data_IF_719692599927
#
_entry.id   IF_719692599927
#
_cell.length_a   1.000
_cell.length_b   1.000
_cell.length_c   1.000
_cell.angle_alpha   90.00
_cell.angle_beta   90.00
_cell.angle_gamma   90.00
#
_symmetry.space_group_name_H-M   'P 1'
#
loop_
_entity.id
_entity.type
_entity.pdbx_description
1 polymer ?
#
# COMPACT_ATOMS: atom_id res chain seq x y z
N UNK A 1 11.85 15.73 34.77
CA UNK A 1 12.13 14.68 34.98
C UNK A 1 10.88 13.71 34.77
N UNK A 2 10.14 13.32 33.47
CA UNK A 2 9.08 12.56 33.49
C UNK A 2 9.53 11.31 32.88
N UNK A 3 9.52 10.41 34.30
CA UNK A 3 10.14 8.70 33.40
C UNK A 3 9.01 7.81 32.49
N UNK A 4 9.17 7.79 31.42
CA UNK A 4 8.57 6.38 30.74
C UNK A 4 9.10 4.97 31.34
N UNK A 5 7.83 4.51 31.67
CA UNK A 5 7.83 3.18 32.80
C UNK A 5 7.78 1.99 31.38
N UNK A 6 8.61 1.56 31.45
CA UNK A 6 9.10 0.19 30.78
C UNK A 6 7.80 -0.40 30.56
N UNK A 7 6.95 -1.00 29.59
CA UNK A 7 6.28 -2.38 29.62
C UNK A 7 7.04 -3.37 28.28
N UNK A 8 7.06 -4.41 28.56
CA UNK A 8 7.30 -5.58 28.16
C UNK A 8 6.18 -5.58 27.16
N UNK A 9 6.29 -6.12 25.98
CA UNK A 9 5.60 -6.63 25.39
C UNK A 9 6.13 -7.03 23.70
N UNK A 10 7.23 -8.35 23.92
CA UNK A 10 7.89 -8.98 22.59
C UNK A 10 7.04 -9.88 21.80
N UNK A 11 5.94 -10.00 21.84
CA UNK A 11 5.00 -11.03 20.81
C UNK A 11 3.93 -9.91 20.26
N UNK A 12 3.23 -9.27 20.91
CA UNK A 12 1.77 -8.16 20.77
C UNK A 12 2.36 -7.56 19.56
N UNK A 13 3.69 -7.31 19.37
CA UNK A 13 3.60 -5.69 18.03
C UNK A 13 4.31 -6.23 16.55
N UNK A 14 3.86 -7.46 16.83
CA UNK A 14 4.16 -8.05 15.30
C UNK A 14 2.71 -8.40 14.59
N UNK A 15 1.21 -8.98 15.19
CA UNK A 15 0.28 -8.85 14.41
C UNK A 15 -0.11 -7.55 14.11
N UNK A 16 -0.04 -6.33 14.11
CA UNK A 16 -0.77 -5.15 13.96
C UNK A 16 0.58 -4.81 12.66
N UNK A 17 1.45 -5.53 12.26
CA UNK A 17 2.32 -5.19 10.93
C UNK A 17 1.76 -5.19 9.75
N UNK A 18 1.78 -4.06 8.92
CA UNK A 18 0.93 -4.14 7.99
C UNK A 18 2.18 -5.30 6.87
N UNK A 19 1.42 -5.96 5.88
CA UNK A 19 1.99 -7.20 5.72
C UNK A 19 3.21 -6.94 4.65
N UNK A 20 3.61 -5.61 4.16
CA UNK A 20 4.21 -5.71 3.32
C UNK A 20 5.97 -4.98 4.78
N UNK A 21 5.52 -4.83 5.98
CA UNK A 21 6.53 -4.03 6.38
C UNK A 21 6.84 -5.62 6.94
N UNK A 22 6.06 -6.61 7.34
CA UNK A 22 6.26 -8.01 7.66
C UNK A 22 7.40 -8.79 6.49
N UNK A 23 6.96 -8.79 5.57
CA UNK A 23 7.78 -9.13 4.08
C UNK A 23 9.67 -8.78 4.42
N UNK A 24 9.93 -7.39 5.12
CA UNK A 24 10.76 -7.13 5.21
C UNK A 24 11.41 -7.40 6.27
N UNK A 25 10.81 -7.52 7.14
CA UNK A 25 11.27 -7.99 8.43
C UNK A 25 11.75 -9.55 8.43
N UNK A 26 10.91 -10.35 7.70
CA UNK A 26 11.71 -11.73 6.93
C UNK A 26 12.92 -11.92 6.58
N UNK A 27 12.71 -10.80 5.36
CA UNK A 27 14.18 -10.91 4.48
C UNK A 27 15.07 -10.83 5.42
N UNK A 28 15.12 -9.70 6.92
CA UNK A 28 16.52 -9.45 7.89
C UNK A 28 16.33 -10.94 8.30
N UNK A 29 15.41 -11.61 8.79
CA UNK A 29 15.72 -12.85 10.05
C UNK A 29 15.81 -13.63 8.71
N UNK A 30 16.26 -13.64 7.52
CA UNK A 30 17.05 -14.89 6.75
C UNK A 30 18.58 -14.80 6.91
N UNK A 31 19.15 -13.57 7.51
CA UNK A 31 20.26 -13.39 8.00
C UNK A 31 20.87 -14.68 9.20
N UNK A 32 22.24 -15.11 8.78
CA UNK A 32 22.65 -16.16 9.66
C UNK A 32 23.20 -15.76 11.07
N UNK A 33 23.38 -14.18 11.33
CA UNK A 33 23.49 -13.71 12.62
C UNK A 33 23.09 -13.03 13.30
N UNK A 34 21.84 -13.92 13.87
CA UNK A 34 20.37 -13.08 14.56
C UNK A 34 20.93 -12.39 15.60
N UNK A 35 21.82 -12.73 16.91
CA UNK A 35 22.02 -11.15 17.84
C UNK A 35 22.87 -10.42 17.39
N UNK A 36 23.17 -9.99 16.07
CA UNK A 36 23.70 -8.91 15.48
C UNK A 36 22.69 -7.92 14.93
N UNK A 37 21.64 -8.91 14.46
CA UNK A 37 20.30 -7.81 13.70
C UNK A 37 19.77 -7.72 15.37
N UNK A 38 20.01 -8.32 16.28
CA UNK A 38 19.02 -8.20 18.07
C UNK A 38 19.70 -6.85 18.68
N UNK A 39 20.79 -6.75 18.07
CA UNK A 39 21.70 -5.69 18.85
C UNK A 39 21.20 -4.39 18.12
N UNK A 40 21.19 -4.43 16.93
CA UNK A 40 20.36 -3.21 15.82
C UNK A 40 18.93 -2.73 15.88
N UNK A 41 18.35 -3.91 16.28
CA UNK A 41 17.08 -3.50 17.07
C UNK A 41 17.07 -2.64 17.66
N UNK A 42 17.25 -3.30 19.02
CA UNK A 42 17.76 -2.87 20.09
C UNK A 42 18.12 -0.84 20.20
N UNK A 43 19.52 -0.84 19.14
CA UNK A 43 19.98 0.66 19.06
C UNK A 43 19.16 1.46 18.07
N UNK A 44 18.30 1.11 17.20
CA UNK A 44 16.92 1.48 16.60
C UNK A 44 16.01 2.11 17.50
N UNK A 45 15.77 0.97 18.59
CA UNK A 45 14.68 1.44 19.02
C UNK A 45 15.34 2.43 20.66
N UNK A 46 16.39 2.32 20.59
CA UNK A 46 16.87 3.43 21.67
C UNK A 46 17.33 5.14 21.01
N UNK A 47 16.89 4.81 19.60
CA UNK A 47 16.92 6.52 19.33
C UNK A 47 18.13 6.94 18.80
N UNK A 48 19.09 5.90 18.44
CA UNK A 48 20.70 6.43 17.98
C UNK A 48 20.65 6.95 16.62
N UNK A 49 19.72 7.01 15.84
CA UNK A 49 19.88 7.26 14.37
C UNK A 49 19.05 9.00 14.58
N UNK A 50 20.10 9.61 14.20
CA UNK A 50 20.08 10.98 13.78
C UNK A 50 19.03 11.83 12.70
N UNK A 51 19.35 10.94 11.61
CA UNK A 51 18.87 11.38 10.41
C UNK A 51 19.19 10.28 9.52
N UNK A 52 17.68 10.47 9.06
CA UNK A 52 17.22 9.72 7.76
C UNK A 52 16.92 10.48 6.31
N UNK A 53 17.75 10.28 5.10
CA UNK A 53 17.33 10.90 4.02
C UNK A 53 17.27 9.77 2.65
N UNK A 54 16.66 10.49 1.80
CA UNK A 54 16.42 9.45 0.71
C UNK A 54 17.27 10.52 -0.58
N UNK A 55 18.35 9.75 -1.34
CA UNK A 55 18.88 10.19 -2.72
C UNK A 55 18.14 9.63 -3.86
N UNK A 56 17.11 9.72 -4.60
CA UNK A 56 17.25 8.49 -5.75
C UNK A 56 16.95 6.86 -5.20
N UNK A 57 17.56 6.31 -5.13
CA UNK A 57 17.60 4.80 -4.81
C UNK A 57 18.13 4.21 -3.52
N UNK A 58 18.66 5.28 -3.09
CA UNK A 58 19.79 4.88 -1.89
C UNK A 58 19.32 6.13 -0.80
N UNK A 59 19.33 5.35 0.90
CA UNK A 59 19.00 5.73 1.77
C UNK A 59 20.27 6.50 2.28
N UNK A 60 20.80 7.61 3.24
CA UNK A 60 21.79 7.97 3.36
C UNK A 60 21.03 8.03 5.16
N UNK A 61 22.25 7.89 5.85
CA UNK A 61 22.16 8.26 7.66
C UNK A 61 22.87 8.09 8.23
N UNK A 62 22.58 9.17 9.44
CA UNK A 62 23.55 9.96 10.54
C UNK A 62 23.13 8.69 11.84
N UNK A 63 24.06 8.17 12.44
CA UNK A 63 23.91 6.90 13.98
C UNK A 63 25.03 7.15 14.68
N UNK A 64 24.46 8.03 15.87
CA UNK A 64 25.51 8.10 16.59
C UNK A 64 25.76 7.05 17.42
N UNK A 65 27.51 6.42 17.58
CA UNK A 65 27.64 5.54 18.02
C UNK A 65 29.16 6.00 19.11
N UNK A 66 29.88 4.85 19.36
CA UNK A 66 30.76 5.31 20.35
C UNK A 66 31.62 6.50 20.12
N UNK A 67 32.03 7.12 18.80
CA UNK A 67 32.87 8.12 18.27
C UNK A 67 31.94 9.23 19.05
N UNK A 68 32.66 10.27 18.73
CA UNK A 68 32.11 12.06 18.86
C UNK A 68 31.80 12.32 17.78
N UNK A 69 32.01 11.90 16.66
CA UNK A 69 31.23 12.32 15.51
C UNK A 69 30.61 10.81 14.96
N UNK A 70 28.89 11.17 14.27
CA UNK A 70 28.17 10.26 14.22
C UNK A 70 29.07 9.64 12.48
N UNK A 71 28.41 8.24 12.80
CA UNK A 71 29.40 7.04 11.32
C UNK A 71 27.88 7.79 10.90
N UNK A 72 28.50 7.81 9.16
CA UNK A 72 27.60 8.01 8.01
C UNK A 72 27.58 6.89 7.18
N UNK A 73 26.04 6.43 7.10
CA UNK A 73 25.86 5.40 6.51
C UNK A 73 25.14 5.23 4.97
N UNK A 74 25.39 4.32 4.49
CA UNK A 74 24.55 4.43 3.33
C UNK A 74 23.36 2.74 2.68
N UNK A 75 22.65 2.83 2.33
CA UNK A 75 21.52 1.68 2.19
C UNK A 75 21.49 1.44 0.62
N UNK A 76 20.89 1.08 -0.24
CA UNK A 76 21.14 0.95 -1.88
C UNK A 76 20.47 -0.26 -2.06
N UNK A 77 19.68 -0.34 -2.98
CA UNK A 77 19.08 -1.84 -4.06
C UNK A 77 19.20 -1.41 -4.81
N UNK A 78 19.61 -2.59 -6.55
CA UNK A 78 19.49 -2.26 -7.65
C UNK A 78 18.71 -2.16 -8.03
N UNK A 79 18.38 -0.74 -8.89
CA UNK A 79 17.26 0.27 -9.29
C UNK A 79 16.92 -0.71 -10.58
N UNK A 80 15.61 -0.88 -10.86
CA UNK A 80 15.22 -1.20 -12.14
C UNK A 80 15.20 -0.26 -12.98
N UNK A 81 15.46 -0.66 -14.52
CA UNK A 81 15.50 -0.15 -15.62
C UNK A 81 13.60 0.91 -15.81
N UNK A 82 14.23 1.98 -16.49
CA UNK A 82 13.03 2.61 -16.89
C UNK A 82 11.93 2.06 -18.10
N UNK A 83 12.33 1.03 -18.49
CA UNK A 83 11.91 -0.45 -19.44
C UNK A 83 11.36 -1.36 -18.28
N UNK A 84 11.47 -1.84 -17.54
CA UNK A 84 11.20 -2.52 -16.07
C UNK A 84 9.81 -1.75 -15.28
N UNK A 85 9.87 -0.91 -15.36
CA UNK A 85 8.99 0.59 -14.73
C UNK A 85 7.93 0.42 -15.49
N UNK A 86 8.29 0.40 -16.36
CA UNK A 86 7.00 0.87 -17.97
C UNK A 86 6.23 -0.04 -18.03
N UNK A 87 6.70 -1.42 -17.87
CA UNK A 87 6.20 -2.87 -17.71
C UNK A 87 5.24 -3.08 -16.42
N UNK A 88 6.02 -2.86 -15.50
CA UNK A 88 4.92 -2.71 -13.79
C UNK A 88 4.03 -1.68 -13.95
N UNK A 89 4.25 -0.31 -14.49
CA UNK A 89 3.21 0.19 -14.08
C UNK A 89 1.91 0.25 -15.37
N UNK A 90 2.79 -0.32 -16.67
CA UNK A 90 1.32 -1.13 -17.35
C UNK A 90 0.41 -2.13 -16.72
N UNK A 91 0.77 -2.95 -16.41
CA UNK A 91 0.36 -4.09 -15.24
C UNK A 91 -0.51 -3.66 -14.39
N UNK A 92 -0.03 -2.71 -13.63
CA UNK A 92 -0.68 -2.23 -12.67
C UNK A 92 -1.53 -1.11 -13.10
N UNK A 93 -1.51 -0.97 -14.11
CA UNK A 93 -2.82 0.17 -14.63
C UNK A 93 -4.05 -0.78 -15.34
N UNK A 94 -3.71 -2.01 -15.46
CA UNK A 94 -5.01 -2.70 -15.68
C UNK A 94 -5.97 -2.93 -15.01
N UNK A 95 -5.33 -3.03 -13.48
CA UNK A 95 -6.82 -2.83 -12.12
C UNK A 95 -6.92 -1.71 -11.66
N UNK A 96 -7.31 -1.17 -11.48
CA UNK A 96 -7.91 0.32 -11.13
C UNK A 96 -8.03 0.08 -9.36
N UNK A 97 -7.85 -0.95 -8.53
CA UNK A 97 -8.12 -1.30 -7.43
C UNK A 97 -6.27 -1.02 -6.53
N UNK A 98 -5.58 -1.21 -7.69
CA UNK A 98 -3.80 -0.95 -7.68
C UNK A 98 -3.88 0.17 -7.15
N UNK A 99 -4.14 0.80 -8.25
CA UNK A 99 -4.21 2.55 -8.46
C UNK A 99 -4.90 3.33 -6.91
N UNK A 100 -5.53 2.59 -6.99
CA UNK A 100 -6.80 3.29 -5.93
C UNK A 100 -6.02 3.03 -4.36
N UNK A 101 -5.54 1.92 -3.93
CA UNK A 101 -5.03 1.61 -2.90
C UNK A 101 -3.00 2.08 -2.81
N UNK A 102 -2.55 2.44 -3.97
CA UNK A 102 -1.42 3.18 -3.79
C UNK A 102 -1.49 4.35 -3.44
N UNK A 103 -2.92 5.42 -4.52
CA UNK A 103 -3.16 6.62 -3.56
C UNK A 103 -3.96 6.91 -2.55
N UNK A 104 -4.02 6.33 -1.91
CA UNK A 104 -4.02 6.05 -0.42
C UNK A 104 -3.21 6.09 0.52
N UNK A 105 -1.83 5.59 -0.25
CA UNK A 105 -0.57 4.74 0.58
C UNK A 105 -1.14 3.64 1.21
N UNK A 106 -1.80 3.08 0.85
CA UNK A 106 -1.65 1.50 0.63
C UNK A 106 -0.71 0.71 -0.40
N UNK A 107 -0.26 -0.58 0.62
CA UNK A 107 0.59 -1.37 -0.78
C UNK A 107 -0.54 -2.48 -0.67
N UNK A 108 -0.61 -2.77 -2.34
CA UNK A 108 -1.45 -3.94 -2.78
C UNK A 108 -1.17 -4.52 -2.42
N UNK A 109 -2.26 -5.99 -2.01
CA UNK A 109 -1.39 -7.79 -1.20
C UNK A 109 -1.15 -8.04 -2.50
N UNK A 110 -1.33 -7.92 -4.10
CA UNK A 110 -0.95 -8.80 -5.28
C UNK A 110 -0.10 -8.18 -5.77
N UNK A 111 0.65 -6.95 -4.92
CA UNK A 111 1.79 -6.30 -5.39
C UNK A 111 3.17 -6.98 -6.06
N UNK A 112 3.23 -7.97 -5.49
CA UNK A 112 4.84 -8.90 -5.12
C UNK A 112 4.06 -10.04 -6.86
N UNK A 113 2.87 -10.39 -6.72
CA UNK A 113 2.73 -11.26 -8.66
C UNK A 113 2.25 -10.03 -9.81
N UNK A 114 2.60 -8.98 -8.90
CA UNK A 114 2.54 -7.56 -10.06
C UNK A 114 4.25 -7.71 -11.20
N UNK A 115 4.79 -7.73 -9.81
CA UNK A 115 6.91 -7.58 -10.52
C UNK A 115 7.40 -8.69 -10.80
N UNK A 116 6.66 -9.59 -10.12
CA UNK A 116 6.71 -11.43 -10.16
C UNK A 116 6.31 -11.45 -12.07
N UNK A 117 4.98 -11.25 -12.35
CA UNK A 117 4.42 -11.00 -13.91
C UNK A 117 5.65 -10.51 -15.32
N UNK A 118 6.50 -9.71 -14.31
CA UNK A 118 7.08 -9.11 -15.21
C UNK A 118 8.80 -9.00 -14.62
N UNK A 119 8.90 -10.40 -14.59
CA UNK A 119 10.47 -11.07 -14.07
C UNK A 119 10.89 -10.43 -12.72
N UNK A 120 10.43 -9.29 -12.38
CA UNK A 120 11.25 -8.14 -10.88
C UNK A 120 10.40 -9.17 -9.95
N UNK A 121 11.21 -9.05 -9.39
CA UNK A 121 10.84 -9.08 -7.10
C UNK A 121 11.30 -7.25 -6.78
N UNK A 122 9.95 -7.25 -6.43
CA UNK A 122 9.92 -5.91 -5.77
C UNK A 122 10.95 -6.02 -4.50
N UNK A 123 10.37 -6.99 -3.33
CA UNK A 123 11.74 -7.15 -2.50
C UNK A 123 13.03 -8.14 -2.30
N UNK A 124 14.34 -7.77 -1.77
CA UNK A 124 15.35 -8.54 -2.36
C UNK A 124 15.26 -9.95 -2.10
N UNK A 125 15.54 -11.16 -2.54
CA UNK A 125 15.48 -12.43 -1.89
C UNK A 125 16.52 -13.15 -0.90
N UNK A 126 17.13 -11.86 -0.72
CA UNK A 126 18.49 -12.33 0.54
C UNK A 126 19.25 -11.11 1.00
N UNK A 127 19.58 -10.96 2.03
CA UNK A 127 20.00 -9.74 2.66
C UNK A 127 21.17 -9.17 2.31
N UNK A 128 22.29 -10.44 1.16
CA UNK A 128 23.63 -9.78 0.67
C UNK A 128 22.78 -9.12 -0.92
N UNK A 129 21.57 -9.32 -1.16
CA UNK A 129 21.19 -7.93 -2.39
C UNK A 129 21.05 -6.78 -2.01
N UNK A 130 20.61 -6.68 -0.22
CA UNK A 130 20.88 -5.11 0.17
C UNK A 130 22.31 -4.31 0.56
N UNK A 131 22.49 -3.68 -0.47
CA UNK A 131 23.85 -2.95 -0.13
C UNK A 131 24.05 -2.03 0.66
N UNK A 132 25.20 -2.32 1.47
CA UNK A 132 25.64 -1.09 2.17
C UNK A 132 26.94 -1.08 2.59
N UNK A 133 27.08 0.37 3.34
CA UNK A 133 28.04 0.70 3.91
C UNK A 133 27.70 1.30 5.11
N UNK A 134 28.91 1.49 5.95
CA UNK A 134 29.20 2.52 7.17
C UNK A 134 30.70 2.85 7.33
N UNK A 135 30.79 4.08 8.36
CA UNK A 135 31.93 4.52 8.55
C UNK A 135 32.46 3.89 9.52
N UNK A 136 31.62 3.43 10.52
CA UNK A 136 32.18 2.26 11.56
C UNK A 136 33.60 1.16 11.62
N UNK A 137 34.51 1.47 12.59
CA UNK A 137 35.29 0.62 12.30
C UNK A 137 35.47 -1.25 12.20
N UNK A 138 34.02 -1.32 12.45
CA UNK A 138 33.70 -2.85 12.34
C UNK A 138 33.01 -3.33 10.72
N UNK A 139 34.54 -4.16 10.50
CA UNK A 139 34.56 -5.29 9.41
C UNK A 139 33.44 -5.89 8.60
N UNK A 140 32.68 -6.26 9.72
CA UNK A 140 31.68 -6.87 9.33
C UNK A 140 30.21 -5.94 8.63
N UNK A 141 29.60 -6.80 7.66
CA UNK A 141 28.84 -5.81 6.90
C UNK A 141 27.23 -7.16 6.94
N UNK A 142 25.87 -6.81 7.65
CA UNK A 142 25.95 -5.60 8.10
C UNK A 142 26.59 -5.53 9.95
N UNK A 143 26.63 -4.09 9.76
CA UNK A 143 27.49 -3.85 11.44
C UNK A 143 26.06 -3.46 12.43
N UNK A 144 26.47 -3.27 13.64
CA UNK A 144 25.01 -3.50 14.39
C UNK A 144 24.47 -1.95 13.84
N UNK A 145 24.82 -0.63 13.21
CA UNK A 145 24.38 0.41 12.58
C UNK A 145 23.55 0.30 11.42
N UNK A 146 24.28 -0.50 10.35
CA UNK A 146 23.41 -1.08 9.31
C UNK A 146 21.98 -1.88 9.85
N UNK A 147 22.53 -2.57 10.73
CA UNK A 147 21.58 -3.71 10.95
C UNK A 147 20.24 -2.43 12.06
N UNK A 148 20.54 -1.30 12.66
CA UNK A 148 19.50 -0.55 13.37
C UNK A 148 18.44 0.33 11.92
N UNK A 149 19.39 0.68 10.92
CA UNK A 149 18.74 1.41 9.92
C UNK A 149 18.02 0.46 8.80
N UNK A 150 17.89 -0.84 9.18
CA UNK A 150 17.41 -2.15 8.16
C UNK A 150 15.75 -1.84 9.46
N UNK A 151 16.35 -1.71 10.60
CA UNK A 151 15.09 -1.65 10.58
C UNK A 151 14.28 -0.60 10.95
N UNK A 152 14.64 0.62 11.43
CA UNK A 152 14.36 2.12 10.52
C UNK A 152 13.52 1.84 9.67
N UNK A 153 14.10 1.66 8.36
CA UNK A 153 13.37 1.15 7.22
C UNK A 153 12.11 0.77 7.08
N UNK A 154 12.11 -0.21 8.23
CA UNK A 154 10.52 -0.78 8.14
C UNK A 154 9.47 0.11 9.09
N UNK A 155 9.78 1.14 9.92
CA UNK A 155 8.75 1.98 10.52
C UNK A 155 8.83 2.84 9.09
N UNK A 156 9.79 3.59 7.93
CA UNK A 156 9.28 4.50 6.98
C UNK A 156 8.59 3.57 6.11
N UNK A 157 8.50 2.57 5.49
CA UNK A 157 7.75 1.36 4.77
C UNK A 157 6.58 1.19 5.39
N UNK A 158 6.12 1.82 6.60
CA UNK A 158 4.61 1.14 7.55
C UNK A 158 4.25 2.73 7.28
N UNK A 159 4.87 3.75 7.60
CA UNK A 159 3.77 5.06 7.21
C UNK A 159 4.24 5.37 5.47
N UNK A 160 5.00 5.11 4.50
CA UNK A 160 5.06 5.26 3.15
C UNK A 160 5.42 3.75 2.72
N UNK A 161 4.46 3.23 2.05
CA UNK A 161 5.12 2.48 1.20
C UNK A 161 5.86 2.49 -0.33
N UNK A 162 5.75 3.61 -0.72
CA UNK A 162 6.22 4.27 -1.87
C UNK A 162 7.88 4.23 -1.98
N UNK A 163 8.61 4.05 -0.31
CA UNK A 163 10.44 4.20 -0.22
C UNK A 163 10.30 2.90 -0.60
N UNK A 164 10.12 1.82 -0.84
CA UNK A 164 10.11 0.42 -1.33
C UNK A 164 10.80 0.85 -2.72
N UNK A 165 9.46 1.51 -3.71
CA UNK A 165 9.37 1.39 -4.64
C UNK A 165 10.93 2.57 -5.29
N UNK A 166 11.02 3.80 -4.11
CA UNK A 166 11.98 4.88 -4.53
C UNK A 166 13.38 3.88 -4.62
N UNK A 167 13.78 2.67 -3.10
CA UNK A 167 14.70 2.22 -3.10
C UNK A 167 15.30 1.34 -4.94
N UNK A 168 13.73 1.13 -5.01
CA UNK A 168 13.90 0.12 -6.58
C UNK A 168 13.75 1.14 -7.75
N UNK A 169 14.37 2.70 -7.70
CA UNK A 169 14.66 3.76 -8.47
C UNK A 169 13.59 4.35 -8.97
N UNK A 170 12.14 4.15 -8.38
CA UNK A 170 11.13 5.30 -9.04
C UNK A 170 10.09 5.85 -7.68
N UNK A 171 10.23 6.94 -8.23
CA UNK A 171 9.56 7.79 -7.20
C UNK A 171 7.80 8.04 -7.02
N UNK A 172 7.22 8.34 -5.69
CA UNK A 172 6.16 8.12 -5.70
C UNK A 172 5.18 8.79 -6.42
N UNK A 173 5.79 10.49 -6.98
CA UNK A 173 4.99 11.19 -7.76
C UNK A 173 5.22 11.00 -9.19
N UNK A 174 6.15 10.13 -10.13
CA UNK A 174 6.45 9.39 -11.09
C UNK A 174 5.75 8.44 -11.59
N UNK A 175 5.40 7.25 -10.32
CA UNK A 175 4.75 6.44 -10.37
C UNK A 175 2.92 6.85 -10.28
N UNK A 176 3.04 7.99 -9.48
CA UNK A 176 1.14 8.10 -9.69
C UNK A 176 0.84 8.94 -10.83
N UNK A 177 1.61 9.45 -11.16
CA UNK A 177 1.85 10.38 -12.83
C UNK A 177 1.51 9.80 -14.06
N UNK A 178 2.34 8.87 -14.13
CA UNK A 178 2.37 7.68 -14.87
C UNK A 178 1.23 6.49 -14.73
N UNK A 179 0.73 5.82 -13.65
CA UNK A 179 -0.70 5.47 -13.54
C UNK A 179 -1.85 6.29 -14.01
N UNK A 180 -1.87 7.19 -13.64
CA UNK A 180 -3.15 8.82 -14.04
C UNK A 180 -2.80 8.73 -15.75
N UNK A 181 -1.76 8.92 -16.32
CA UNK A 181 -1.09 8.82 -17.48
C UNK A 181 -2.44 7.41 -18.80
N UNK A 182 -2.04 6.37 -18.08
CA UNK A 182 -2.74 5.31 -18.62
C UNK A 182 -4.03 5.26 -18.31
N UNK A 183 -4.55 5.41 -17.60
CA UNK A 183 -5.95 5.73 -17.42
C UNK A 183 -6.51 6.55 -18.14
N UNK A 184 -6.18 7.72 -18.38
CA UNK A 184 -6.59 8.43 -19.19
C UNK A 184 -6.17 8.41 -20.73
N UNK A 185 -5.29 7.46 -21.38
CA UNK A 185 -5.28 6.59 -22.44
C UNK A 185 -6.38 5.53 -22.61
N UNK A 186 -6.53 4.76 -21.77
CA UNK A 186 -7.53 3.94 -22.03
C UNK A 186 -9.17 4.36 -21.36
N UNK A 187 -9.26 5.02 -20.98
CA UNK A 187 -10.72 5.88 -21.29
C UNK A 187 -10.62 6.55 -22.75
N UNK A 188 -9.88 7.23 -23.58
CA UNK A 188 -9.86 7.71 -24.35
C UNK A 188 -9.80 6.91 -25.85
N UNK A 189 -9.35 5.55 -25.52
CA UNK A 189 -9.13 4.27 -26.50
C UNK A 189 -10.08 3.52 -26.38
N UNK A 190 -11.13 3.78 -25.58
CA UNK A 190 -12.40 2.94 -25.77
C UNK A 190 -13.60 4.01 -26.57
N UNK A 191 -13.37 5.28 -27.36
CA UNK A 191 -13.97 5.90 -28.13
C UNK A 191 -13.49 5.58 -29.25
N UNK A 192 -12.20 5.10 -29.73
CA UNK A 192 -12.06 5.06 -30.99
C UNK A 192 -12.25 3.29 -31.40
N UNK A 193 -12.69 2.32 -31.39
CA UNK A 193 -12.82 1.06 -31.48
C UNK A 193 -13.94 0.76 -31.28
N UNK A 194 -14.69 1.29 -32.08
CA UNK A 194 -16.09 1.01 -33.29
C UNK A 194 -16.16 1.66 -34.50
N UNK A 195 -15.35 0.71 -35.48
CA UNK A 195 -15.61 0.24 -36.75
C UNK A 195 -15.84 -0.55 -37.01
N UNK A 196 -16.40 -1.05 -37.92
CA UNK A 196 -16.68 -2.34 -38.70
C UNK A 196 -17.92 -3.50 -37.65
N UNK A 197 -19.45 -2.97 -37.08
CA UNK A 197 -20.32 -3.54 -37.57
C UNK A 197 -21.49 -2.70 -37.85
N UNK A 198 -21.75 -3.19 -39.30
CA UNK A 198 -22.87 -2.52 -39.91
C UNK A 198 -24.44 -2.91 -39.24
N UNK A 199 -25.20 -2.17 -38.20
CA UNK A 199 -26.07 -2.05 -37.90
C UNK A 199 -26.28 -0.51 -38.17
N UNK A 200 -27.41 -0.24 -38.67
CA UNK A 200 -28.04 0.93 -39.19
C UNK A 200 -28.37 2.05 -37.77
N UNK A 201 -28.03 1.87 -37.13
CA UNK A 201 -28.59 3.05 -36.19
C UNK A 201 -28.26 4.51 -36.66
N UNK A 202 -29.32 5.42 -37.42
CA UNK A 202 -29.32 6.94 -37.57
C UNK A 202 -29.06 7.51 -36.42
N UNK A 203 -27.88 8.40 -36.62
CA UNK A 203 -28.00 9.16 -35.33
C UNK A 203 -28.74 9.96 -35.22
N UNK A 204 -30.04 10.07 -35.02
CA UNK A 204 -31.05 11.39 -34.65
C UNK A 204 -29.82 12.51 -33.92
N UNK A 205 -29.86 13.54 -35.11
CA UNK A 205 -29.20 14.63 -34.55
C UNK A 205 -30.01 15.76 -33.88
N UNK A 206 -29.76 14.94 -32.37
CA UNK A 206 -30.13 16.20 -31.25
C UNK A 206 -28.64 16.63 -30.72
N UNK A 207 -29.21 17.77 -30.51
CA UNK A 207 -27.95 18.79 -30.33
C UNK A 207 -27.44 18.28 -28.71
N UNK A 208 -26.35 17.69 -28.07
CA UNK A 208 -26.30 17.92 -26.98
C UNK A 208 -25.28 19.09 -26.68
N UNK A 209 -26.92 19.68 -26.58
CA UNK A 209 -26.34 20.92 -25.19
C UNK A 209 -25.21 20.96 -23.89
N UNK A 210 -24.12 21.13 -24.08
CA UNK A 210 -23.12 21.13 -23.19
C UNK A 210 -23.35 22.29 -21.95
N UNK A 211 -25.11 22.26 -21.31
CA UNK A 211 -25.24 23.31 -20.09
C UNK A 211 -26.12 22.13 -19.42
N UNK A 212 -25.69 20.99 -18.85
CA UNK A 212 -26.03 20.47 -17.52
C UNK A 212 -26.35 21.84 -16.41
N UNK A 213 -27.72 21.96 -16.20
CA UNK A 213 -28.21 22.75 -15.34
C UNK A 213 -27.67 21.80 -14.04
N UNK A 214 -27.13 21.99 -13.14
CA UNK A 214 -26.61 21.40 -12.07
C UNK A 214 -27.93 21.73 -10.68
N UNK A 215 -28.79 22.89 -10.39
CA UNK A 215 -30.22 23.09 -9.83
C UNK A 215 -30.99 22.28 -10.57
N UNK A 216 -31.26 21.95 -11.52
CA UNK A 216 -32.03 20.52 -11.82
C UNK A 216 -31.64 19.23 -12.36
N UNK A 217 -30.06 19.02 -11.90
CA UNK A 217 -29.40 17.63 -12.63
C UNK A 217 -29.56 16.58 -11.51
N UNK A 218 -30.61 16.61 -10.21
CA UNK A 218 -31.22 15.99 -9.64
C UNK A 218 -32.82 15.57 -9.78
N UNK A 219 -33.29 16.39 -10.69
CA UNK A 219 -34.86 16.21 -11.03
C UNK A 219 -34.82 15.23 -12.30
N UNK A 220 -34.86 13.89 -11.58
CA UNK A 220 -35.56 12.82 -13.19
C UNK A 220 -37.33 13.44 -13.62
N UNK A 221 -36.95 13.53 -14.66
CA UNK A 221 -38.27 14.29 -15.68
C UNK A 221 -38.94 12.91 -16.40
N UNK A 222 -38.25 12.20 -16.40
CA UNK A 222 -38.54 10.11 -16.60
C UNK A 222 -38.09 9.04 -15.32
N UNK A 223 -38.97 8.12 -15.40
CA UNK A 223 -38.91 7.02 -14.19
C UNK A 223 -37.66 6.28 -14.67
N UNK A 224 -36.59 6.09 -14.05
CA UNK A 224 -35.27 5.16 -14.47
C UNK A 224 -35.96 3.68 -15.25
N UNK A 225 -35.17 3.37 -16.06
CA UNK A 225 -35.66 1.97 -16.56
C UNK A 225 -35.27 1.14 -15.56
N UNK A 226 -36.15 0.13 -15.05
CA UNK A 226 -36.11 -0.94 -13.45
C UNK A 226 -35.48 -2.05 -14.24
N UNK A 227 -34.78 -2.07 -15.84
CA UNK A 227 -34.19 -3.54 -16.42
C UNK A 227 -32.87 -2.51 -15.70
N UNK A 228 -32.20 -1.26 -15.78
CA UNK A 228 -31.02 -0.82 -14.95
C UNK A 228 -30.22 -0.87 -13.51
N UNK A 229 -31.90 -1.36 -12.91
CA UNK A 229 -31.75 -0.91 -11.52
C UNK A 229 -31.20 -2.78 -11.16
N UNK A 230 -29.57 -2.81 -10.68
CA UNK A 230 -29.98 -3.96 -10.11
C UNK A 230 -29.44 -3.81 -8.69
N UNK A 231 -30.30 -4.29 -7.50
CA UNK A 231 -30.26 -4.36 -6.33
C UNK A 231 -30.00 -5.67 -5.89
N UNK A 232 -28.14 -5.61 -5.77
CA UNK A 232 -28.09 -6.71 -5.10
C UNK A 232 -26.86 -6.62 -3.82
N UNK A 233 -27.41 -7.62 -3.04
CA UNK A 233 -26.78 -7.72 -1.46
C UNK A 233 -25.71 -7.26 -1.45
N UNK A 234 -25.09 -5.94 -0.62
CA UNK A 234 -23.93 -6.36 -0.12
C UNK A 234 -23.11 -7.44 0.46
N UNK A 235 -21.78 -8.05 -0.26
CA UNK A 235 -20.98 -8.78 0.07
C UNK A 235 -20.50 -8.28 1.79
N UNK A 236 -20.07 -7.33 1.87
CA UNK A 236 -19.60 -6.61 3.02
C UNK A 236 -20.65 -5.67 3.74
N UNK A 237 -20.38 -5.83 5.44
CA UNK A 237 -21.70 -5.05 6.21
C UNK A 237 -20.70 -3.69 6.74
N UNK A 238 -21.11 -2.70 7.24
CA UNK A 238 -20.66 -2.14 7.78
C UNK A 238 -20.17 -2.07 8.79
N UNK A 239 -20.35 -3.10 9.82
CA UNK A 239 -19.70 -3.76 11.21
C UNK A 239 -17.86 -4.67 10.82
N UNK A 240 -18.35 -4.96 9.40
CA UNK A 240 -16.63 -5.17 8.59
C UNK A 240 -15.94 -4.31 8.29
N UNK A 241 -16.30 -3.29 7.56
CA UNK A 241 -15.45 -1.63 7.86
C UNK A 241 -15.59 -1.01 9.14
N UNK A 242 -16.27 -0.83 9.90
CA UNK A 242 -15.70 -0.30 11.06
C UNK A 242 -15.04 -0.94 12.40
N UNK A 243 -14.97 -2.96 11.96
CA UNK A 243 -13.97 -3.50 12.73
C UNK A 243 -14.05 -3.66 14.38
N UNK A 244 -12.88 -3.24 14.96
CA UNK A 244 -12.85 -4.14 16.22
C UNK A 244 -14.21 -2.79 17.07
N UNK A 245 -15.04 -3.99 18.25
CA UNK A 245 -16.06 -2.96 18.54
C UNK A 245 -15.24 -3.03 19.83
N UNK A 246 -15.33 -1.27 20.46
CA UNK A 246 -14.65 -1.30 21.87
C UNK A 246 -15.49 -1.65 22.87
N UNK A 247 -15.17 -2.78 23.11
CA UNK A 247 -15.40 -3.35 24.52
C UNK A 247 -14.97 -4.44 25.32
N UNK A 248 -14.82 -4.93 25.99
CA UNK A 248 -13.87 -6.35 26.75
C UNK A 248 -14.20 -6.92 26.21
N UNK A 249 -13.31 -8.46 26.01
CA UNK A 249 -13.00 -8.95 25.18
C UNK A 249 -13.61 -10.69 25.75
N UNK A 250 -14.60 -10.58 26.51
CA UNK A 250 -15.74 -11.31 26.72
C UNK A 250 -17.06 -10.90 26.44
N UNK A 251 -17.62 -9.50 26.16
CA UNK A 251 -18.82 -9.12 25.60
C UNK A 251 -18.36 -9.11 24.66
N UNK A 252 -17.54 -8.35 24.04
CA UNK A 252 -17.30 -8.44 22.14
C UNK A 252 -17.69 -8.89 21.29
N UNK A 253 -17.50 -10.61 21.21
CA UNK A 253 -18.32 -11.51 20.34
C UNK A 253 -19.62 -11.61 20.46
N UNK A 254 -20.13 -11.66 21.51
CA UNK A 254 -21.71 -11.79 21.67
C UNK A 254 -22.26 -10.57 21.20
N UNK A 255 -22.29 -9.22 21.19
CA UNK A 255 -22.65 -8.17 21.15
C UNK A 255 -22.33 -8.05 19.43
N UNK A 256 -21.17 -8.52 18.85
CA UNK A 256 -20.65 -8.21 17.13
C UNK A 256 -21.92 -9.84 16.78
N UNK A 257 -21.67 -10.87 17.17
CA UNK A 257 -22.64 -11.80 16.68
C UNK A 257 -24.29 -11.54 16.35
N UNK A 258 -25.10 -10.25 17.68
CA UNK A 258 -26.06 -10.21 17.74
C UNK A 258 -25.72 -9.00 16.70
N UNK A 259 -25.63 -7.52 16.50
CA UNK A 259 -25.33 -6.74 15.61
C UNK A 259 -25.46 -7.65 13.86
N UNK A 260 -24.37 -9.08 14.30
CA UNK A 260 -24.40 -9.15 12.49
C UNK A 260 -25.87 -9.70 12.32
N UNK A 261 -26.60 -10.45 13.17
CA UNK A 261 -27.83 -10.99 12.94
C UNK A 261 -28.87 -10.00 12.50
N UNK A 262 -28.74 -8.92 13.52
CA UNK A 262 -29.57 -8.03 13.31
C UNK A 262 -29.36 -7.31 11.35
N UNK A 263 -28.06 -7.23 10.86
CA UNK A 263 -28.19 -6.71 9.43
C UNK A 263 -28.49 -7.74 8.70
N UNK A 264 -28.31 -9.16 8.96
CA UNK A 264 -28.73 -9.65 7.95
C UNK A 264 -30.41 -9.73 8.17
N UNK A 265 -30.78 -9.96 9.21
CA UNK A 265 -32.35 -9.80 9.40
C UNK A 265 -32.75 -8.47 8.17
N UNK A 266 -32.30 -6.85 8.73
CA UNK A 266 -32.75 -5.99 8.24
C UNK A 266 -32.41 -6.35 6.64
N UNK A 267 -31.39 -6.36 6.48
CA UNK A 267 -31.07 -6.95 4.77
C UNK A 267 -32.31 -7.26 3.82
N UNK A 268 -32.43 -8.63 4.77
CA UNK A 268 -33.35 -9.79 3.88
C UNK A 268 -34.65 -9.16 3.72
N UNK A 269 -34.82 -7.97 4.77
CA UNK A 269 -36.67 -7.08 4.75
C UNK A 269 -36.47 -6.41 3.77
N UNK A 270 -35.48 -5.60 3.76
CA UNK A 270 -35.13 -4.83 2.80
C UNK A 270 -35.27 -5.11 1.51
N UNK A 271 -34.85 -6.43 1.21
CA UNK A 271 -34.12 -6.90 -0.39
C UNK A 271 -35.95 -7.44 -0.51
N UNK A 272 -36.77 -8.06 0.50
CA UNK A 272 -38.23 -8.53 0.31
C UNK A 272 -39.20 -7.02 -0.46
N UNK A 273 -38.74 -5.82 1.02
CA UNK A 273 -39.73 -4.84 0.02
C UNK A 273 -39.62 -3.90 -1.09
N UNK A 274 -38.37 -4.16 -1.80
CA UNK A 274 -37.77 -3.53 -2.66
C UNK A 274 -37.99 -4.35 -3.79
N UNK A 275 -38.24 -6.11 -3.52
CA UNK A 275 -38.34 -6.84 -4.78
C UNK A 275 -39.65 -7.08 -4.86
N UNK A 276 -40.56 -6.92 -4.46
CA UNK A 276 -42.31 -7.09 -3.99
C UNK A 276 -42.94 -6.24 -3.85
#
# INVERSE_FOLDING_TARGET
MTAYASASSSAYALEDEAWWVQRWVELLNTYRFKKRLERGRIYAREGHILSLEYKGSKVTALVQGTAEEPYKLSIWLDAFSDEDWNYVIDSLSEQAIYSAQLLAGEMPAEIEAVFTANGLSLYPFNLSEVHSKCSCPDPKNPCKHIAAVYYQLGDFFREDPFVLFQLRGRSRDSILDALRQRRQSTATSTEVLTTDTELAIQPESGKVTSQVDLQHFWAYAEPLDSELVVITPAETTVLDVLGKIPLPPEDAPAVMGHLKEIYQTVAQQAMMQALG
#
